data_IF_697163178544
#
_entry.id   IF_697163178544
#
_cell.length_a   1.000
_cell.length_b   1.000
_cell.length_c   1.000
_cell.angle_alpha   90.00
_cell.angle_beta   90.00
_cell.angle_gamma   90.00
#
_symmetry.space_group_name_H-M   'P 1'
#
loop_
_entity.id
_entity.type
_entity.pdbx_description
1 polymer ?
#
# COMPACT_ATOMS: atom_id res chain seq x y z
N UNK A 1 4.84 -26.38 -2.65
CA UNK A 1 4.38 -25.77 -1.65
C UNK A 1 4.97 -23.86 -1.78
N UNK A 2 3.69 -23.09 -1.07
CA UNK A 2 4.02 -21.96 -0.80
C UNK A 2 3.57 -21.70 0.36
N UNK A 3 4.75 -20.43 1.37
CA UNK A 3 4.75 -19.86 2.74
C UNK A 3 4.26 -18.24 2.41
N UNK A 4 3.02 -18.24 3.05
CA UNK A 4 2.80 -16.45 2.94
C UNK A 4 3.12 -16.48 4.47
N UNK A 5 4.43 -15.06 4.88
CA UNK A 5 4.79 -14.58 6.16
C UNK A 5 4.53 -13.05 5.75
N UNK A 6 3.50 -12.92 7.17
CA UNK A 6 2.56 -11.77 7.54
C UNK A 6 2.89 -11.00 8.63
N UNK A 7 3.08 -10.48 8.43
CA UNK A 7 3.59 -9.24 10.09
C UNK A 7 2.62 -8.90 10.67
N UNK A 8 2.32 -9.33 11.82
CA UNK A 8 1.50 -9.10 12.68
C UNK A 8 1.16 -7.57 13.56
N UNK A 9 0.22 -6.90 13.43
CA UNK A 9 0.13 -5.36 13.45
C UNK A 9 0.92 -4.62 12.79
N UNK A 10 1.68 -4.55 12.24
CA UNK A 10 2.47 -4.56 11.37
C UNK A 10 3.16 -2.92 11.98
N UNK A 11 2.43 -2.17 11.65
CA UNK A 11 2.70 -0.93 11.96
C UNK A 11 3.00 -0.50 13.78
N UNK A 12 2.32 -1.00 14.21
CA UNK A 12 1.71 -1.05 15.66
C UNK A 12 3.53 -2.08 16.50
N UNK A 13 3.41 -2.89 15.44
CA UNK A 13 4.51 -3.78 15.62
C UNK A 13 6.13 -3.14 15.77
N UNK A 14 5.96 -2.48 14.59
CA UNK A 14 7.13 -1.92 14.31
C UNK A 14 7.30 -0.16 15.65
N UNK A 15 6.12 0.08 16.20
CA UNK A 15 6.03 1.51 16.86
C UNK A 15 6.57 0.76 18.18
N UNK A 16 6.58 -0.72 18.71
CA UNK A 16 6.68 -1.95 19.81
C UNK A 16 8.47 -1.83 19.76
N UNK A 17 8.79 -2.07 18.07
CA UNK A 17 10.48 -1.78 18.61
C UNK A 17 11.52 -0.66 18.86
N UNK A 18 10.44 0.35 19.33
CA UNK A 18 11.20 1.68 19.62
C UNK A 18 10.55 1.97 20.96
N UNK A 19 9.47 1.46 21.53
CA UNK A 19 8.93 1.56 22.93
C UNK A 19 8.68 0.08 22.92
N UNK A 20 9.55 -0.62 24.12
CA UNK A 20 9.41 -2.33 24.55
C UNK A 20 7.76 -1.83 25.89
N UNK A 21 7.72 -0.55 25.84
CA UNK A 21 6.72 -0.08 26.97
C UNK A 21 5.34 -0.39 26.23
N UNK A 22 4.90 -0.28 24.88
CA UNK A 22 3.50 -0.18 24.00
C UNK A 22 3.55 -1.71 24.28
N UNK A 23 4.32 -2.82 24.85
CA UNK A 23 3.40 -4.45 24.94
C UNK A 23 2.15 -4.38 25.76
N UNK A 24 1.33 -5.40 25.41
CA UNK A 24 0.14 -4.89 26.23
C UNK A 24 -0.65 -4.00 26.09
N UNK A 25 -0.21 -2.94 25.77
CA UNK A 25 -1.13 -1.71 25.96
C UNK A 25 -1.54 -1.44 24.45
N UNK A 26 -2.81 -0.77 24.98
CA UNK A 26 -3.82 -0.46 23.44
C UNK A 26 -3.27 0.24 22.56
N UNK A 27 -2.69 0.35 21.54
CA UNK A 27 -2.07 0.94 20.72
C UNK A 27 -2.52 1.28 19.22
N UNK A 28 -2.74 2.40 18.60
CA UNK A 28 -3.32 2.34 17.33
C UNK A 28 -2.47 3.21 16.36
N UNK A 29 -2.16 2.59 15.03
CA UNK A 29 -1.47 4.05 14.13
C UNK A 29 -2.16 4.09 13.28
N UNK A 30 -2.15 5.76 13.06
CA UNK A 30 -3.18 6.78 12.59
C UNK A 30 -2.87 6.91 10.95
N UNK A 31 -3.39 7.14 10.19
CA UNK A 31 -3.32 7.57 8.46
C UNK A 31 -2.70 8.84 8.42
N UNK A 32 -2.41 9.35 7.63
CA UNK A 32 -1.50 10.80 7.18
C UNK A 32 -2.76 11.51 7.59
N UNK A 33 -2.37 13.04 8.19
CA UNK A 33 -3.00 14.07 9.37
C UNK A 33 -3.69 13.00 10.27
N UNK A 34 -3.38 11.90 10.79
CA UNK A 34 -4.17 11.32 12.18
C UNK A 34 -5.22 10.64 11.47
N UNK A 35 -5.94 11.04 10.29
CA UNK A 35 -7.57 10.34 10.20
C UNK A 35 -7.98 9.54 10.39
N UNK A 36 -7.30 8.15 10.02
CA UNK A 36 -8.37 6.98 10.28
C UNK A 36 -6.92 5.93 10.98
N UNK A 37 -7.48 4.89 11.71
CA UNK A 37 -7.07 3.73 12.33
C UNK A 37 -6.57 3.13 11.20
N UNK A 38 -4.91 2.37 10.93
CA UNK A 38 -4.82 1.90 10.02
C UNK A 38 -3.79 0.93 10.51
N UNK A 39 -3.63 0.83 11.57
CA UNK A 39 -2.86 -0.19 12.13
C UNK A 39 -3.79 -0.44 13.79
N UNK A 40 -3.96 -1.13 14.47
CA UNK A 40 -4.40 -1.67 15.68
C UNK A 40 -3.80 -2.65 16.66
N UNK A 41 -3.55 -2.70 17.57
CA UNK A 41 -3.02 -3.80 18.32
C UNK A 41 -4.15 -4.69 19.14
N UNK A 42 -3.50 -6.06 18.96
CA UNK A 42 -4.61 -7.34 19.61
C UNK A 42 -5.60 -6.59 20.66
N UNK A 43 -4.92 -5.65 21.98
CA UNK A 43 -5.73 -4.39 22.90
C UNK A 43 -6.85 -3.85 22.24
N UNK A 44 -6.06 -2.71 21.24
CA UNK A 44 -6.96 -2.19 20.68
C UNK A 44 -8.37 -2.67 19.75
N UNK A 45 -7.81 -3.87 18.94
CA UNK A 45 -8.90 -4.75 18.65
C UNK A 45 -10.06 -5.48 19.64
N UNK A 46 -9.79 -5.93 20.95
CA UNK A 46 -10.32 -6.19 22.09
C UNK A 46 -11.65 -4.96 22.25
N UNK A 47 -11.20 -3.92 22.83
CA UNK A 47 -11.86 -2.63 22.74
C UNK A 47 -13.03 -2.58 21.82
N UNK A 48 -13.07 -3.68 20.51
CA UNK A 48 -13.45 -2.58 19.40
C UNK A 48 -13.42 -1.98 18.12
N UNK A 49 -12.24 -1.51 18.87
CA UNK A 49 -11.74 -0.53 17.46
C UNK A 49 -11.91 -0.81 16.34
N UNK A 50 -12.58 -0.50 15.07
CA UNK A 50 -12.68 -1.43 13.59
C UNK A 50 -11.35 -0.95 12.93
N UNK A 51 -10.94 -1.51 12.14
CA UNK A 51 -10.18 -1.05 10.81
C UNK A 51 -10.81 -0.19 10.27
N UNK A 52 -9.78 0.75 9.29
CA UNK A 52 -10.18 2.12 9.07
C UNK A 52 -11.41 3.38 9.89
N UNK A 53 -11.06 2.94 11.38
CA UNK A 53 -12.13 4.02 12.19
C UNK A 53 -11.74 5.29 11.98
N UNK A 54 -12.77 6.71 11.70
CA UNK A 54 -11.81 8.01 12.32
C UNK A 54 -11.59 7.92 13.15
N UNK A 55 -10.32 8.39 13.16
CA UNK A 55 -10.22 8.93 15.33
C UNK A 55 -10.65 9.61 15.34
N UNK A 56 -11.31 10.49 15.04
CA UNK A 56 -12.22 11.59 15.80
C UNK A 56 -13.62 11.21 16.53
N UNK A 57 -14.02 10.24 15.99
CA UNK A 57 -15.11 9.83 16.05
C UNK A 57 -15.17 8.65 17.84
N UNK A 58 -13.55 7.72 17.61
CA UNK A 58 -13.19 7.38 18.79
C UNK A 58 -12.30 8.10 19.88
N UNK A 59 -12.08 9.32 20.29
CA UNK A 59 -11.17 10.07 20.86
C UNK A 59 -12.04 9.87 22.66
N UNK A 60 -13.48 9.41 22.82
CA UNK A 60 -13.40 9.62 23.93
C UNK A 60 -13.16 8.26 24.40
N UNK A 61 -12.80 7.13 23.49
CA UNK A 61 -12.76 5.71 23.84
C UNK A 61 -11.00 5.66 23.68
N UNK A 62 -10.35 6.76 23.00
CA UNK A 62 -9.07 6.28 23.47
C UNK A 62 -8.35 6.68 24.58
N UNK A 63 -9.43 8.05 24.97
CA UNK A 63 -9.05 8.70 26.54
C UNK A 63 -9.65 7.94 27.83
N UNK A 64 -10.46 7.51 27.29
CA UNK A 64 -10.72 6.36 28.91
C UNK A 64 -10.61 5.19 28.78
N UNK A 65 -9.83 4.40 27.83
CA UNK A 65 -9.20 3.32 28.13
C UNK A 65 -7.64 3.42 27.57
N UNK A 66 -6.82 4.69 27.88
CA UNK A 66 -5.83 5.60 27.38
C UNK A 66 -4.78 4.86 25.94
N UNK A 67 -5.44 4.53 25.28
CA UNK A 67 -5.09 4.05 23.74
C UNK A 67 -4.32 5.25 23.36
N UNK A 68 -2.89 4.58 23.03
CA UNK A 68 -1.58 4.91 22.63
C UNK A 68 -1.93 5.12 21.05
N UNK A 69 -2.02 6.69 21.16
CA UNK A 69 -1.97 7.22 19.53
C UNK A 69 -0.83 7.25 18.69
N UNK A 70 -0.18 7.02 17.80
CA UNK A 70 0.92 7.36 16.37
C UNK A 70 0.68 7.77 15.46
N UNK A 71 1.34 8.92 14.70
CA UNK A 71 1.09 8.92 13.21
C UNK A 71 1.79 8.39 12.74
N UNK A 72 1.31 7.91 11.23
CA UNK A 72 1.79 6.91 10.41
C UNK A 72 3.63 7.43 10.34
N UNK A 73 4.75 6.60 10.46
CA UNK A 73 5.87 6.61 10.41
C UNK A 73 6.26 5.83 9.28
N UNK A 74 5.95 5.94 7.86
CA UNK A 74 6.28 5.24 6.45
C UNK A 74 8.22 4.81 6.22
N UNK A 75 8.79 5.66 6.84
CA UNK A 75 10.22 5.39 6.74
C UNK A 75 10.57 4.01 7.54
N UNK A 76 9.94 4.46 8.87
CA UNK A 76 10.44 3.14 10.26
C UNK A 76 9.95 1.62 9.69
N UNK A 77 8.94 2.02 8.88
CA UNK A 77 8.18 0.69 8.18
C UNK A 77 9.06 0.20 7.33
N UNK A 78 9.12 1.17 6.43
CA UNK A 78 9.87 0.54 5.56
C UNK A 78 11.30 -0.06 5.74
N UNK A 79 11.84 0.46 6.90
CA UNK A 79 12.92 0.04 7.57
C UNK A 79 12.81 -1.65 7.73
N UNK A 80 11.66 -1.64 8.60
CA UNK A 80 11.71 -2.88 9.12
C UNK A 80 11.02 -3.90 8.37
N UNK A 81 9.99 -3.41 7.41
CA UNK A 81 10.11 -4.49 6.69
C UNK A 81 11.31 -4.91 5.60
N UNK A 82 12.00 -4.45 5.58
CA UNK A 82 13.38 -4.55 4.87
C UNK A 82 14.12 -5.32 5.38
N UNK A 83 14.39 -5.16 6.97
CA UNK A 83 14.61 -6.28 7.61
C UNK A 83 14.00 -7.44 7.73
N UNK A 84 12.90 -7.78 7.54
CA UNK A 84 11.91 -9.02 7.42
C UNK A 84 12.36 -9.70 6.65
N UNK A 85 12.36 -9.28 4.78
CA UNK A 85 12.34 -9.39 3.84
C UNK A 85 14.06 -10.01 3.87
N UNK A 86 14.81 -9.19 3.88
CA UNK A 86 16.25 -9.85 3.81
C UNK A 86 16.60 -11.62 4.80
N UNK A 87 16.16 -11.45 5.98
CA UNK A 87 15.96 -12.54 7.06
C UNK A 87 15.01 -13.58 6.00
N UNK A 88 13.81 -12.91 5.37
CA UNK A 88 13.18 -14.19 5.01
C UNK A 88 13.56 -14.79 3.22
N UNK A 89 14.67 -13.83 2.53
CA UNK A 89 15.16 -14.41 1.47
C UNK A 89 16.22 -15.01 1.95
N UNK A 90 17.02 -15.27 2.90
CA UNK A 90 18.15 -16.18 3.61
C UNK A 90 17.75 -17.47 3.46
N UNK A 91 16.45 -17.13 3.52
CA UNK A 91 15.34 -19.32 3.55
C UNK A 91 14.95 -19.47 2.50
N UNK A 92 15.29 -18.65 1.36
CA UNK A 92 14.99 -19.10 -0.15
C UNK A 92 16.20 -18.84 -1.31
N UNK A 93 15.90 -19.31 -2.67
CA UNK A 93 16.42 -18.28 -3.41
C UNK A 93 16.31 -17.00 -3.91
N UNK A 94 16.90 -16.46 -4.44
CA UNK A 94 16.99 -14.95 -5.13
C UNK A 94 15.72 -15.05 -5.91
N UNK A 95 15.43 -15.88 -6.62
CA UNK A 95 13.66 -16.23 -7.76
C UNK A 95 12.75 -16.63 -6.52
N UNK A 96 12.86 -17.00 -5.62
CA UNK A 96 11.99 -18.39 -5.03
C UNK A 96 11.14 -17.14 -3.73
N UNK A 97 10.83 -15.56 -3.72
CA UNK A 97 10.36 -15.04 -3.18
C UNK A 97 9.42 -13.73 -3.99
N UNK A 98 8.49 -13.65 -3.47
CA UNK A 98 7.60 -12.35 -3.75
C UNK A 98 7.33 -11.05 -2.82
N UNK A 99 7.49 -9.72 -2.87
CA UNK A 99 7.40 -9.32 -1.65
C UNK A 99 5.89 -8.16 -2.21
N UNK A 100 5.02 -9.00 -2.00
CA UNK A 100 3.52 -8.84 -2.05
C UNK A 100 2.99 -7.50 -1.47
N UNK A 101 3.37 -6.95 -0.51
CA UNK A 101 3.19 -5.49 0.45
C UNK A 101 4.07 -5.60 1.17
N UNK A 102 4.46 -4.29 2.05
CA UNK A 102 5.17 -3.88 3.28
C UNK A 102 5.15 -5.05 4.51
N UNK A 103 4.12 -5.56 4.83
CA UNK A 103 4.03 -6.43 5.58
C UNK A 103 3.62 -7.62 5.48
N UNK A 104 3.69 -8.38 3.80
CA UNK A 104 3.36 -9.28 3.72
C UNK A 104 4.03 -9.87 2.32
N UNK A 105 4.90 -11.29 2.75
CA UNK A 105 5.88 -12.09 1.45
C UNK A 105 5.34 -13.10 1.39
N UNK A 106 5.72 -13.81 -0.19
CA UNK A 106 5.43 -15.33 -0.11
C UNK A 106 6.39 -15.45 -0.64
N UNK A 107 7.13 -16.68 -0.13
CA UNK A 107 8.08 -17.95 -0.08
C UNK A 107 7.55 -19.05 -1.24
N UNK A 108 8.51 -19.15 -2.54
CA UNK A 108 8.41 -20.83 -2.88
C UNK A 108 8.97 -22.00 -2.49
N UNK A 109 8.71 -22.75 -1.50
CA UNK A 109 9.20 -23.79 -1.05
C UNK A 109 9.36 -24.87 -1.95
N UNK A 110 9.09 -25.24 -3.48
CA UNK A 110 8.46 -26.33 -3.96
C UNK A 110 10.41 -27.13 -4.27
N UNK A 111 11.00 -26.50 -3.87
CA UNK A 111 12.51 -27.08 -4.25
C UNK A 111 13.00 -27.77 -2.79
N UNK A 112 12.43 -27.99 -1.72
CA UNK A 112 12.39 -28.31 -0.38
C UNK A 112 11.91 -29.80 -0.44
N UNK A 113 12.30 -30.46 -1.29
CA UNK A 113 11.65 -32.08 -1.10
C UNK A 113 11.62 -32.49 0.11
N UNK A 114 12.93 -32.49 0.58
CA UNK A 114 13.34 -33.17 2.00
C UNK A 114 13.57 -32.61 3.18
N UNK A 115 12.92 -30.95 3.35
CA UNK A 115 12.98 -30.54 4.67
C UNK A 115 11.07 -30.51 4.82
N UNK A 116 11.51 -30.90 6.08
CA UNK A 116 10.00 -30.65 6.92
C UNK A 116 10.24 -28.93 7.20
N UNK A 117 9.06 -28.56 5.96
CA UNK A 117 8.62 -27.55 5.73
C UNK A 117 7.76 -26.42 6.91
N UNK A 118 7.53 -27.60 7.95
CA UNK A 118 6.43 -26.86 9.12
C UNK A 118 7.26 -26.26 9.74
N UNK A 119 8.53 -27.07 10.43
CA UNK A 119 9.59 -26.68 11.33
C UNK A 119 10.44 -25.95 10.43
N UNK A 120 10.72 -25.58 9.29
CA UNK A 120 11.64 -24.69 8.35
C UNK A 120 10.80 -23.44 8.96
N UNK A 121 9.63 -23.47 8.67
CA UNK A 121 8.64 -21.83 8.79
C UNK A 121 8.91 -21.75 10.12
N UNK A 122 8.59 -22.42 11.44
CA UNK A 122 8.72 -22.35 12.63
C UNK A 122 9.79 -21.16 12.96
N UNK A 123 11.00 -22.15 11.92
CA UNK A 123 12.11 -21.43 12.27
C UNK A 123 12.64 -19.97 11.82
N UNK A 124 12.27 -19.84 10.79
CA UNK A 124 11.96 -18.44 9.99
C UNK A 124 11.24 -17.67 10.83
N UNK A 125 10.48 -18.17 11.19
CA UNK A 125 9.35 -16.96 12.10
C UNK A 125 9.74 -16.96 13.69
N UNK A 126 10.81 -17.76 14.31
CA UNK A 126 11.57 -17.30 15.13
C UNK A 126 12.94 -16.33 15.08
N UNK A 127 13.61 -16.75 13.99
CA UNK A 127 14.61 -15.39 13.53
C UNK A 127 13.95 -13.90 13.43
N UNK A 128 12.92 -14.29 12.70
CA UNK A 128 12.19 -12.42 12.36
C UNK A 128 12.22 -11.96 13.72
N UNK A 129 11.46 -12.81 14.51
CA UNK A 129 11.09 -12.22 15.71
C UNK A 129 12.15 -11.56 16.90
N UNK A 130 13.32 -12.60 16.47
CA UNK A 130 14.43 -12.34 17.44
C UNK A 130 15.53 -11.50 16.65
N UNK A 131 15.11 -11.15 15.50
CA UNK A 131 16.67 -9.93 14.93
C UNK A 131 15.56 -8.66 14.39
N UNK A 132 14.80 -8.59 13.02
CA UNK A 132 13.51 -7.83 13.70
C UNK A 132 12.85 -7.49 14.41
N UNK A 133 12.45 -8.44 16.08
CA UNK A 133 11.81 -7.74 16.79
C UNK A 133 10.19 -7.46 16.63
N UNK A 134 9.72 -8.47 14.87
CA UNK A 134 8.51 -8.56 14.48
C UNK A 134 7.55 -9.39 14.66
N UNK A 135 6.43 -9.95 15.42
CA UNK A 135 5.87 -10.81 15.52
C UNK A 135 5.63 -11.30 13.99
N UNK A 136 5.38 -12.33 13.17
CA UNK A 136 4.86 -13.26 12.12
C UNK A 136 3.73 -13.79 12.34
N UNK A 137 2.97 -14.08 11.27
CA UNK A 137 2.04 -15.28 11.39
C UNK A 137 2.70 -16.21 9.77
N UNK A 138 2.68 -17.65 9.47
CA UNK A 138 3.23 -18.20 8.10
C UNK A 138 2.11 -18.84 8.36
N UNK A 139 1.31 -19.18 6.93
CA UNK A 139 0.74 -19.70 6.36
C UNK A 139 1.06 -20.33 4.90
N UNK A 140 1.34 -21.82 5.31
CA UNK A 140 1.67 -22.62 4.49
C UNK A 140 0.38 -23.51 3.43
N UNK A 141 0.74 -23.66 2.24
CA UNK A 141 -0.27 -24.01 1.15
C UNK A 141 0.39 -24.17 -0.04
N UNK A 142 -0.47 -25.26 -1.26
CA UNK A 142 -0.42 -25.61 -2.58
C UNK A 142 -0.13 -24.00 -3.15
N UNK A 143 -0.96 -22.99 -2.88
CA UNK A 143 -1.26 -22.00 -3.61
C UNK A 143 -1.60 -20.70 -2.95
N UNK A 144 -0.96 -19.81 -3.67
CA UNK A 144 -0.96 -18.51 -3.01
C UNK A 144 -2.71 -18.02 -1.90
N UNK A 145 -3.79 -18.31 -2.85
CA UNK A 145 -4.96 -18.29 -1.82
C UNK A 145 -5.01 -18.97 -1.06
N UNK A 146 -4.45 -20.55 -0.87
CA UNK A 146 -4.71 -21.13 0.17
C UNK A 146 -3.65 -20.93 1.74
N UNK A 147 -2.41 -19.96 0.99
CA UNK A 147 -1.77 -19.55 2.10
C UNK A 147 -2.14 -18.85 3.11
N UNK A 148 -2.98 -17.69 1.87
CA UNK A 148 -3.79 -16.77 2.98
C UNK A 148 -4.75 -16.88 3.92
N UNK A 149 -5.72 -18.36 3.71
CA UNK A 149 -7.07 -18.74 4.39
C UNK A 149 -5.97 -19.35 5.45
N UNK A 150 -4.45 -20.17 5.27
CA UNK A 150 -3.88 -20.72 6.44
C UNK A 150 -3.50 -19.29 7.27
N UNK A 151 -2.84 -18.88 6.66
CA UNK A 151 -2.79 -17.31 7.64
C UNK A 151 -3.64 -16.93 8.36
N UNK A 152 -5.03 -16.57 7.87
CA UNK A 152 -6.32 -16.19 8.32
C UNK A 152 -6.25 -17.10 9.71
N UNK A 153 -6.13 -18.66 9.50
CA UNK A 153 -6.79 -19.33 10.73
C UNK A 153 -5.74 -19.21 11.73
N UNK A 154 -4.42 -18.66 11.34
CA UNK A 154 -3.05 -18.82 12.33
C UNK A 154 -4.08 -17.86 13.30
N UNK A 155 -3.90 -16.49 12.16
CA UNK A 155 -4.37 -15.08 13.30
C UNK A 155 -5.76 -15.21 14.19
N UNK A 156 -6.29 -16.07 14.01
CA UNK A 156 -7.81 -16.31 14.63
C UNK A 156 -7.33 -17.03 16.29
N UNK A 157 -6.37 -18.05 16.02
CA UNK A 157 -5.98 -18.97 17.51
C UNK A 157 -4.59 -18.96 17.07
N UNK A 158 -3.99 -17.56 17.78
CA UNK A 158 -2.44 -17.61 17.15
C UNK A 158 -1.98 -18.86 18.52
N UNK A 159 -2.17 -18.83 19.66
CA UNK A 159 -1.46 -19.68 20.90
C UNK A 159 -2.07 -21.55 20.19
N UNK A 160 -2.73 -21.77 19.54
CA UNK A 160 -3.35 -22.93 19.42
C UNK A 160 -1.51 -23.58 18.03
N UNK A 161 -1.96 -22.76 17.30
CA UNK A 161 -0.78 -22.37 16.14
C UNK A 161 0.70 -22.50 16.19
N UNK A 162 1.09 -22.22 17.39
CA UNK A 162 2.44 -21.09 17.45
C UNK A 162 2.80 -20.26 16.48
N UNK A 163 1.83 -19.65 15.99
CA UNK A 163 1.94 -18.69 14.93
C UNK A 163 2.13 -19.53 13.01
N UNK A 164 1.97 -20.66 13.03
CA UNK A 164 2.19 -21.30 11.24
C UNK A 164 1.15 -22.73 11.34
N UNK A 165 0.78 -22.28 10.09
CA UNK A 165 -0.18 -23.28 9.63
C UNK A 165 -0.08 -23.99 8.39
N UNK A 166 -0.15 -25.38 8.37
CA UNK A 166 -0.37 -25.88 6.99
C UNK A 166 -1.37 -26.37 6.72
N UNK A 167 -1.89 -26.15 5.00
CA UNK A 167 -3.17 -26.40 4.72
C UNK A 167 -2.80 -27.27 3.38
N UNK A 168 -1.85 -28.23 3.96
CA UNK A 168 -1.34 -29.63 3.16
C UNK A 168 -1.87 -30.80 2.62
N UNK A 169 -2.89 -31.06 3.18
CA UNK A 169 -3.77 -32.35 2.70
C UNK A 169 -5.38 -31.66 2.13
N UNK A 170 -5.76 -32.77 1.59
CA UNK A 170 -7.23 -32.34 0.39
C UNK A 170 -8.17 -31.95 2.01
N UNK A 171 -7.89 -33.04 3.10
CA UNK A 171 -9.18 -32.62 3.93
C UNK A 171 -8.99 -31.57 4.92
N UNK A 172 -7.62 -30.77 5.17
CA UNK A 172 -7.39 -29.85 5.95
C UNK A 172 -7.79 -28.19 4.80
N UNK A 173 -7.87 -28.74 3.65
CA UNK A 173 -8.44 -27.40 2.72
C UNK A 173 -10.06 -27.58 2.52
N UNK A 174 -10.72 -28.77 2.67
CA UNK A 174 -11.84 -29.16 2.68
C UNK A 174 -12.46 -28.23 3.83
N UNK A 175 -11.83 -29.03 4.80
CA UNK A 175 -12.41 -28.29 5.99
C UNK A 175 -12.03 -26.56 6.11
N UNK A 176 -10.99 -26.18 5.95
CA UNK A 176 -10.73 -24.62 6.10
C UNK A 176 -11.92 -24.31 5.30
N UNK A 177 -12.14 -24.82 3.56
CA UNK A 177 -13.26 -23.62 2.59
C UNK A 177 -14.66 -23.83 3.50
N UNK A 178 -14.93 -24.86 3.90
CA UNK A 178 -16.19 -25.11 4.82
C UNK A 178 -16.53 -23.69 6.03
N UNK A 179 -15.13 -23.91 6.41
CA UNK A 179 -15.09 -22.47 7.70
C UNK A 179 -15.16 -20.83 7.32
N UNK A 180 -14.61 -20.93 6.07
CA UNK A 180 -14.14 -19.39 5.76
C UNK A 180 -15.84 -19.03 5.10
N UNK A 181 -15.92 -17.95 5.44
CA UNK A 181 -16.68 -16.89 4.81
C UNK A 181 -16.63 -16.46 3.33
N UNK A 182 -17.18 -16.44 2.32
CA UNK A 182 -17.00 -16.04 1.11
C UNK A 182 -16.52 -14.59 0.95
N UNK A 183 -17.07 -13.67 1.65
CA UNK A 183 -16.10 -12.22 1.66
C UNK A 183 -15.14 -11.90 2.79
N UNK A 184 -14.61 -13.29 2.87
CA UNK A 184 -13.22 -13.43 3.32
C UNK A 184 -11.91 -13.68 2.34
N UNK A 185 -12.36 -14.45 1.45
CA UNK A 185 -11.48 -15.42 0.19
C UNK A 185 -10.59 -14.05 -0.36
N UNK A 186 -9.27 -13.89 -0.63
CA UNK A 186 -8.44 -13.04 -1.02
C UNK A 186 -9.33 -12.93 -2.61
N UNK A 187 -9.56 -11.74 -2.81
CA UNK A 187 -9.62 -11.44 -3.98
C UNK A 187 -11.69 -11.13 -4.00
N UNK A 188 -11.97 -11.54 -3.33
CA UNK A 188 -13.42 -11.32 -3.41
C UNK A 188 -14.01 -9.91 -2.49
N UNK A 189 -13.90 -9.02 -3.33
CA UNK A 189 -14.61 -7.62 -2.61
C UNK A 189 -16.18 -6.99 -1.87
N UNK A 190 -15.59 -6.35 -0.93
CA UNK A 190 -17.52 -6.15 -0.67
C UNK A 190 -18.79 -6.37 -1.45
N UNK A 191 -18.89 -5.55 -2.93
CA UNK A 191 -19.85 -5.96 -3.63
C UNK A 191 -20.13 -7.31 -4.46
N UNK A 192 -18.41 -8.12 -4.72
CA UNK A 192 -18.71 -9.65 -4.91
C UNK A 192 -19.12 -10.02 -4.21
N UNK A 193 -19.03 -9.85 -2.89
CA UNK A 193 -19.17 -11.19 -1.36
C UNK A 193 -21.40 -10.56 -1.72
N UNK A 194 -21.64 -9.53 -1.69
CA UNK A 194 -22.97 -9.36 -2.00
C UNK A 194 -23.64 -10.49 -3.04
N UNK A 195 -23.03 -9.97 -4.23
CA UNK A 195 -23.45 -10.85 -5.32
C UNK A 195 -23.27 -12.39 -4.77
N UNK A 196 -22.67 -12.67 -4.41
CA UNK A 196 -21.82 -14.27 -4.12
C UNK A 196 -23.38 -14.69 -2.99
N UNK A 197 -23.79 -13.89 -1.89
CA UNK A 197 -24.62 -14.23 -1.05
C UNK A 197 -26.34 -14.49 -1.82
N UNK A 198 -26.46 -13.27 -2.57
CA UNK A 198 -27.54 -13.03 -3.68
C UNK A 198 -27.84 -14.38 -4.24
N UNK A 199 -26.56 -15.21 -4.40
CA UNK A 199 -26.77 -16.30 -5.39
C UNK A 199 -26.71 -17.66 -4.38
N UNK A 200 -26.78 -17.77 -3.31
CA UNK A 200 -26.63 -18.75 -2.13
C UNK A 200 -24.91 -19.13 -2.31
N UNK A 201 -24.41 -18.00 -2.11
CA UNK A 201 -22.80 -19.15 -2.13
C UNK A 201 -22.41 -17.77 -0.68
N UNK A 202 -22.50 -18.45 0.75
CA UNK A 202 -21.92 -18.23 1.67
C UNK A 202 -20.25 -18.39 2.84
N UNK A 203 -20.22 -19.26 2.17
CA UNK A 203 -18.97 -20.20 1.82
C UNK A 203 -17.72 -20.17 0.95
N UNK A 204 -16.80 -20.70 1.38
CA UNK A 204 -15.38 -20.46 0.18
C UNK A 204 -15.91 -21.72 -0.41
N UNK A 205 -16.41 -22.56 0.03
CA UNK A 205 -17.13 -24.08 -0.16
C UNK A 205 -17.77 -23.95 -1.12
N UNK A 206 -19.00 -23.42 -0.91
CA UNK A 206 -19.64 -23.05 -1.59
C UNK A 206 -19.59 -23.00 -3.01
N UNK A 207 -18.39 -22.12 -3.31
CA UNK A 207 -18.22 -21.15 -4.57
C UNK A 207 -17.48 -22.69 -5.34
N UNK A 208 -16.80 -23.63 -4.62
CA UNK A 208 -16.29 -24.51 -5.51
C UNK A 208 -17.59 -25.60 -6.20
N UNK A 209 -18.73 -25.60 -5.55
CA UNK A 209 -19.92 -26.24 -5.96
C UNK A 209 -20.78 -25.99 -7.32
N UNK A 210 -20.07 -24.60 -7.57
CA UNK A 210 -21.18 -23.64 -8.75
C UNK A 210 -20.34 -24.56 -9.75
N UNK A 211 -21.23 -24.12 -11.24
CA UNK A 211 -20.53 -24.64 -12.31
C UNK A 211 -19.74 -23.26 -12.58
N UNK A 212 -18.66 -24.15 -13.41
CA UNK A 212 -17.55 -22.81 -13.98
C UNK A 212 -17.95 -21.85 -14.86
N UNK A 213 -19.34 -22.25 -15.79
CA UNK A 213 -19.73 -21.42 -16.74
C UNK A 213 -20.40 -20.18 -15.82
N UNK A 214 -21.20 -20.67 -14.67
CA UNK A 214 -21.42 -19.72 -13.92
C UNK A 214 -20.56 -18.90 -13.52
N UNK A 215 -19.59 -19.10 -12.81
CA UNK A 215 -18.44 -18.03 -11.95
C UNK A 215 -17.69 -17.74 -13.44
N UNK A 216 -17.56 -17.98 -14.77
CA UNK A 216 -16.67 -17.16 -15.43
C UNK A 216 -17.74 -15.85 -15.75
N UNK A 217 -19.12 -16.06 -15.77
CA UNK A 217 -20.54 -15.19 -16.23
C UNK A 217 -20.49 -14.42 -15.07
N UNK A 218 -20.34 -14.61 -13.89
CA UNK A 218 -20.31 -13.90 -12.97
C UNK A 218 -19.09 -12.80 -12.33
N UNK A 219 -17.97 -13.27 -12.73
CA UNK A 219 -16.44 -13.03 -12.15
C UNK A 219 -15.46 -13.02 -13.02
N UNK A 220 -16.04 -13.38 -14.02
CA UNK A 220 -14.65 -13.32 -15.52
C UNK A 220 -13.74 -14.94 -14.89
N UNK A 221 -12.54 -14.30 -16.25
CA UNK A 221 -11.33 -15.49 -15.95
C UNK A 221 -10.91 -15.63 -14.58
N UNK A 222 -11.06 -14.45 -13.58
CA UNK A 222 -10.65 -14.13 -12.28
C UNK A 222 -10.83 -15.30 -11.56
N UNK A 223 -12.05 -15.16 -11.48
CA UNK A 223 -13.16 -16.37 -10.73
C UNK A 223 -12.68 -17.86 -11.27
N UNK A 224 -12.62 -18.15 -11.80
CA UNK A 224 -12.02 -19.53 -12.51
C UNK A 224 -10.55 -20.01 -11.93
N UNK A 225 -9.57 -18.63 -12.33
CA UNK A 225 -8.62 -18.80 -11.63
C UNK A 225 -9.00 -19.09 -10.09
N UNK A 226 -9.55 -18.40 -9.40
CA UNK A 226 -9.67 -18.75 -8.25
C UNK A 226 -9.98 -19.79 -7.54
N UNK A 227 -10.91 -20.48 -8.33
CA UNK A 227 -11.55 -21.99 -8.01
C UNK A 227 -10.54 -22.80 -8.30
N UNK A 228 -9.78 -22.48 -9.39
CA UNK A 228 -8.54 -23.78 -9.38
C UNK A 228 -7.27 -23.26 -8.08
N UNK A 229 -7.24 -21.98 -8.14
CA UNK A 229 -6.39 -21.64 -6.58
C UNK A 229 -6.88 -22.53 -5.30
N UNK A 230 -8.35 -22.34 -4.70
CA UNK A 230 -9.10 -23.07 -3.87
C UNK A 230 -8.96 -24.56 -4.08
N UNK A 231 -8.88 -24.92 -5.37
CA UNK A 231 -8.97 -26.52 -5.42
C UNK A 231 -7.43 -27.14 -5.08
N UNK A 232 -6.14 -25.78 -5.29
CA UNK A 232 -4.98 -26.61 -4.62
C UNK A 232 -4.25 -26.51 -6.14
N UNK A 233 -4.91 -26.17 -7.24
CA UNK A 233 -3.97 -25.43 -8.42
C UNK A 233 -3.41 -24.65 -8.44
N UNK A 234 -2.20 -24.33 -8.81
CA UNK A 234 -1.62 -23.11 -8.90
C UNK A 234 -1.60 -22.08 -10.05
N UNK A 235 -2.32 -20.73 -10.17
CA UNK A 235 -2.70 -19.83 -10.90
C UNK A 235 -1.54 -19.01 -11.47
N UNK A 236 -1.31 -18.71 -10.18
CA UNK A 236 -0.55 -17.18 -9.73
C UNK A 236 0.90 -17.47 -9.09
N UNK A 237 1.58 -17.53 -10.36
CA UNK A 237 3.18 -17.36 -10.16
C UNK A 237 3.37 -16.70 -9.17
N UNK A 238 4.75 -16.56 -8.54
CA UNK A 238 5.62 -15.49 -8.02
C UNK A 238 6.11 -14.08 -8.79
N UNK A 239 5.35 -12.83 -8.54
CA UNK A 239 5.01 -12.08 -9.56
C UNK A 239 7.00 -11.41 -9.45
N UNK A 240 7.15 -11.38 -10.28
CA UNK A 240 8.53 -10.16 -10.13
C UNK A 240 8.41 -8.76 -10.18
N UNK A 241 9.38 -8.38 -9.59
CA UNK A 241 8.93 -6.57 -9.82
C UNK A 241 9.18 -6.11 -11.15
N UNK A 242 7.84 -5.17 -11.17
CA UNK A 242 8.08 -4.94 -13.34
C UNK A 242 7.63 -3.35 -12.75
N UNK A 243 8.32 -2.44 -13.41
CA UNK A 243 8.03 -1.08 -13.83
C UNK A 243 6.56 -0.18 -13.69
N UNK A 244 5.99 0.48 -12.61
CA UNK A 244 4.69 1.23 -12.53
C UNK A 244 4.88 1.83 -14.21
N UNK A 245 3.51 1.37 -14.00
CA UNK A 245 2.66 1.74 -15.69
C UNK A 245 1.47 3.18 -15.27
N UNK A 246 1.51 3.60 -13.79
CA UNK A 246 1.26 4.77 -13.64
C UNK A 246 1.58 5.43 -12.18
N UNK A 247 1.98 6.18 -11.98
CA UNK A 247 2.27 7.35 -10.95
C UNK A 247 1.29 7.91 -10.62
N UNK A 248 0.66 8.19 -9.04
CA UNK A 248 -0.30 9.09 -8.62
C UNK A 248 0.34 9.77 -7.42
N UNK A 249 -0.17 11.01 -7.20
CA UNK A 249 0.02 11.68 -5.87
C UNK A 249 -0.77 12.05 -5.84
N UNK A 250 -1.64 11.59 -4.46
CA UNK A 250 -2.62 12.46 -3.79
C UNK A 250 -2.75 12.87 -2.73
N UNK A 251 -3.45 13.64 -2.14
CA UNK A 251 -3.66 14.24 -0.83
C UNK A 251 -4.64 14.39 -0.46
N UNK A 252 -5.03 13.98 0.91
CA UNK A 252 -6.32 14.81 1.55
C UNK A 252 -6.09 16.15 2.43
N UNK A 253 -6.29 17.45 2.55
CA UNK A 253 -5.80 18.38 3.16
C UNK A 253 -6.25 18.17 5.05
N UNK A 254 -5.50 18.92 5.52
CA UNK A 254 -5.37 18.65 6.79
C UNK A 254 -7.07 19.48 7.03
N UNK A 255 -6.94 20.71 6.80
CA UNK A 255 -8.46 21.54 6.69
C UNK A 255 -8.56 21.78 5.38
N UNK A 256 -9.80 22.05 4.85
CA UNK A 256 -9.99 22.19 3.77
C UNK A 256 -9.60 23.31 3.43
N UNK A 257 -9.51 24.16 1.76
CA UNK A 257 -8.29 25.39 1.15
C UNK A 257 -10.10 25.45 0.48
N UNK A 258 -10.13 26.50 0.19
CA UNK A 258 -10.95 27.46 -0.21
C UNK A 258 -10.34 28.25 -1.70
N UNK A 259 -9.08 28.88 -0.96
CA UNK A 259 -8.14 29.72 -2.04
C UNK A 259 -7.61 29.14 -3.30
N UNK A 260 -7.54 30.01 -4.23
CA UNK A 260 -7.19 29.23 -5.22
C UNK A 260 -5.47 28.56 -5.18
N UNK A 261 -4.91 29.77 -4.96
CA UNK A 261 -3.08 29.91 -4.99
C UNK A 261 -3.13 28.67 -4.08
N UNK A 262 -4.24 28.72 -2.40
CA UNK A 262 -3.65 27.62 -2.11
C UNK A 262 -3.52 25.88 -2.64
N UNK A 263 -4.74 25.90 -3.40
CA UNK A 263 -4.73 24.53 -4.12
C UNK A 263 -3.83 24.38 -4.79
N UNK A 264 -3.71 25.44 -5.94
CA UNK A 264 -2.73 25.34 -7.01
C UNK A 264 -1.56 24.94 -6.23
N UNK A 265 -0.69 25.38 -5.57
CA UNK A 265 0.27 25.40 -4.95
C UNK A 265 0.55 23.98 -4.42
N UNK A 266 -0.13 23.52 -4.23
CA UNK A 266 -0.50 21.36 -3.97
C UNK A 266 -0.82 20.97 -4.59
N UNK A 267 -1.30 20.98 -5.74
CA UNK A 267 -1.43 20.44 -7.35
C UNK A 267 -0.37 20.36 -8.06
N UNK A 268 0.46 22.26 -8.23
CA UNK A 268 1.87 21.90 -8.64
C UNK A 268 2.86 21.42 -7.66
N UNK A 269 2.68 21.14 -6.62
CA UNK A 269 3.45 20.60 -6.14
C UNK A 269 3.76 19.02 -6.35
N UNK A 270 2.60 18.69 -6.35
CA UNK A 270 2.12 16.84 -6.69
C UNK A 270 2.48 16.63 -7.95
N UNK A 271 2.60 17.28 -8.95
CA UNK A 271 3.07 17.25 -10.39
C UNK A 271 4.20 16.96 -10.36
N UNK A 272 5.42 17.87 -9.44
CA UNK A 272 6.72 17.52 -9.23
C UNK A 272 7.23 16.52 -9.09
N UNK A 273 6.44 15.70 -7.32
CA UNK A 273 6.75 14.60 -7.03
C UNK A 273 6.30 13.79 -7.96
N UNK A 274 5.31 13.89 -9.13
CA UNK A 274 5.24 12.72 -10.28
C UNK A 274 6.37 12.44 -10.99
N UNK A 275 7.01 14.08 -11.59
CA UNK A 275 8.17 14.02 -12.31
C UNK A 275 9.10 13.36 -11.76
N UNK A 276 9.65 13.65 -10.17
CA UNK A 276 10.85 13.02 -9.79
C UNK A 276 11.08 11.53 -10.04
N UNK A 277 9.25 10.74 -9.45
CA UNK A 277 9.35 9.65 -9.48
C UNK A 277 9.58 8.88 -11.04
N UNK A 278 8.92 9.72 -12.11
CA UNK A 278 9.22 9.23 -13.31
C UNK A 278 10.69 9.08 -13.34
N UNK A 279 11.09 9.96 -13.18
CA UNK A 279 13.41 10.13 -13.43
C UNK A 279 13.86 9.00 -12.70
N UNK A 280 13.87 8.95 -11.65
CA UNK A 280 13.90 7.81 -10.75
C UNK A 280 13.60 6.23 -11.26
N UNK A 281 12.53 5.69 -12.11
CA UNK A 281 12.35 4.50 -13.00
C UNK A 281 12.62 4.74 -14.81
N UNK A 282 13.76 6.34 -14.73
CA UNK A 282 13.89 6.42 -15.91
C UNK A 282 12.64 6.35 -17.38
N UNK A 283 11.50 7.12 -16.60
CA UNK A 283 10.34 6.84 -18.21
C UNK A 283 10.26 8.04 -18.11
N UNK A 284 9.45 8.59 -18.71
CA UNK A 284 8.83 9.61 -19.44
C UNK A 284 7.25 9.46 -19.55
N UNK A 285 5.99 10.04 -18.82
CA UNK A 285 4.82 9.63 -19.23
C UNK A 285 4.17 10.97 -20.71
N UNK A 286 2.89 10.13 -21.28
CA UNK A 286 2.35 10.80 -22.24
C UNK A 286 0.94 11.83 -21.54
N UNK A 287 0.59 10.90 -20.78
CA UNK A 287 -0.88 11.60 -20.12
C UNK A 287 -0.72 12.00 -18.90
N UNK A 288 -0.95 13.20 -18.72
CA UNK A 288 -1.60 13.88 -17.23
C UNK A 288 -2.50 13.97 -16.59
N UNK A 289 -2.99 13.66 -15.85
CA UNK A 289 -4.51 13.70 -14.91
C UNK A 289 -4.36 14.85 -13.62
N UNK A 290 -5.30 15.80 -13.48
CA UNK A 290 -5.47 16.88 -12.50
C UNK A 290 -7.02 16.48 -11.74
N UNK A 291 -7.07 16.25 -10.62
CA UNK A 291 -8.47 15.95 -10.07
C UNK A 291 -8.12 17.10 -8.68
N UNK A 292 -9.93 17.70 -8.47
CA UNK A 292 -9.76 18.12 -7.73
C UNK A 292 -11.27 17.91 -6.83
N UNK A 293 -11.73 17.58 -5.18
CA UNK A 293 -12.57 17.08 -4.45
C UNK A 293 -13.01 17.93 -3.17
N UNK A 294 -14.25 18.28 -3.05
CA UNK A 294 -14.48 18.41 -1.73
C UNK A 294 -15.17 17.65 -0.78
N UNK A 295 -15.12 17.56 0.58
CA UNK A 295 -15.73 16.30 1.04
C UNK A 295 -17.08 16.01 1.57
N UNK A 296 -17.03 14.84 0.50
CA UNK A 296 -18.49 14.02 0.35
C UNK A 296 -18.99 13.38 2.14
N UNK A 297 -18.13 13.72 2.92
CA UNK A 297 -19.19 13.47 4.16
C UNK A 297 -19.64 14.98 4.81
N UNK A 298 -19.11 15.73 4.57
CA UNK A 298 -19.89 17.27 5.01
C UNK A 298 -21.00 17.52 3.82
N UNK A 299 -22.39 16.94 4.60
CA UNK A 299 -23.69 17.11 3.69
C UNK A 299 -24.00 18.40 4.41
N UNK A 300 -23.38 19.34 4.66
CA UNK A 300 -23.79 21.06 5.30
C UNK A 300 -23.16 21.28 4.05
N UNK A 301 -22.34 21.47 3.54
CA UNK A 301 -21.56 21.97 2.36
C UNK A 301 -21.27 21.45 0.84
N UNK A 302 -21.37 22.55 -0.23
CA UNK A 302 -21.43 21.85 -1.64
C UNK A 302 -20.75 20.80 -1.87
N UNK A 303 -21.52 20.15 -2.38
CA UNK A 303 -20.19 18.89 -2.82
C UNK A 303 -19.65 19.18 -4.54
N UNK A 304 -18.85 19.08 -4.51
CA UNK A 304 -17.82 19.76 -6.01
C UNK A 304 -16.71 18.38 -6.44
N UNK A 305 -16.69 17.84 -7.28
CA UNK A 305 -15.53 16.99 -8.09
C UNK A 305 -15.41 17.23 -9.80
N UNK A 306 -14.16 17.57 -9.89
CA UNK A 306 -13.70 17.30 -11.25
C UNK A 306 -12.38 16.78 -11.77
N UNK A 307 -12.04 16.40 -12.53
CA UNK A 307 -10.76 16.07 -12.71
C UNK A 307 -10.64 16.28 -14.80
N UNK A 308 -9.75 16.66 -14.96
CA UNK A 308 -8.94 16.44 -16.15
C UNK A 308 -8.06 15.98 -16.79
N UNK A 309 -7.73 15.32 -17.88
CA UNK A 309 -6.64 14.60 -18.43
C UNK A 309 -6.47 15.11 -19.61
N UNK A 310 -4.87 15.60 -20.05
CA UNK A 310 -4.38 15.70 -21.09
C UNK A 310 -3.42 14.87 -21.72
N UNK A 311 -3.13 14.72 -23.34
CA UNK A 311 -2.45 13.61 -23.42
C UNK A 311 -1.48 15.20 -24.13
N UNK A 312 -0.13 14.18 -23.75
CA UNK A 312 1.25 15.24 -24.10
C UNK A 312 1.38 14.69 -25.93
N UNK A 313 1.96 15.98 -26.35
CA UNK A 313 2.95 15.97 -27.75
C UNK A 313 3.81 15.66 -27.53
N UNK A 314 4.70 15.12 -26.92
CA UNK A 314 5.90 15.03 -26.59
C UNK A 314 6.19 13.50 -24.98
N UNK A 315 6.42 12.38 -24.79
CA UNK A 315 6.69 12.46 -23.63
C UNK A 315 7.58 12.86 -22.92
N UNK A 316 7.43 12.97 -21.62
CA UNK A 316 8.36 14.45 -20.82
C UNK A 316 8.15 13.34 -19.59
N UNK A 317 9.34 13.63 -18.51
CA UNK A 317 9.59 13.53 -17.02
C UNK A 317 10.26 14.94 -16.33
N UNK A 318 9.99 16.01 -17.62
CA UNK A 318 10.66 17.54 -17.06
C UNK A 318 9.23 18.13 -15.70
N UNK A 319 10.00 18.30 -14.39
CA UNK A 319 9.40 19.09 -13.46
C UNK A 319 8.86 20.49 -14.55
N UNK A 320 9.26 20.94 -15.46
CA UNK A 320 9.01 22.52 -15.93
C UNK A 320 7.92 22.49 -16.80
N UNK A 321 7.69 20.88 -17.61
CA UNK A 321 6.88 20.88 -18.65
C UNK A 321 5.74 20.17 -17.96
N UNK A 322 5.48 19.17 -17.15
CA UNK A 322 4.53 19.08 -16.13
C UNK A 322 4.02 19.79 -15.49
N UNK A 323 4.50 20.98 -14.91
CA UNK A 323 4.39 22.12 -14.15
C UNK A 323 3.42 22.77 -14.66
N UNK A 324 3.83 23.25 -15.81
CA UNK A 324 2.85 23.57 -16.69
C UNK A 324 1.28 23.13 -17.03
N UNK A 325 1.58 22.01 -17.88
CA UNK A 325 0.34 21.31 -17.85
C UNK A 325 -0.54 20.94 -16.44
N UNK A 326 0.20 20.51 -15.59
CA UNK A 326 -0.49 20.30 -14.01
C UNK A 326 -1.14 21.95 -13.86
N UNK A 327 -0.74 23.15 -13.97
CA UNK A 327 -1.40 24.17 -13.85
C UNK A 327 -2.75 24.70 -15.22
N UNK A 328 -1.89 24.37 -16.14
CA UNK A 328 -3.35 24.74 -16.89
C UNK A 328 -4.39 23.62 -16.74
N UNK A 329 -4.17 22.89 -16.46
CA UNK A 329 -5.45 21.59 -16.01
C UNK A 329 -6.32 21.83 -14.84
N UNK A 330 -5.55 22.52 -14.03
CA UNK A 330 -5.76 23.02 -12.68
C UNK A 330 -6.71 24.13 -12.74
N UNK A 331 -6.60 25.41 -13.91
CA UNK A 331 -7.28 26.10 -13.66
C UNK A 331 -8.51 25.97 -14.72
N UNK A 332 -8.59 24.84 -15.43
CA UNK A 332 -9.64 24.57 -15.95
C UNK A 332 -10.53 23.65 -15.48
N UNK A 333 -10.11 23.13 -13.69
CA UNK A 333 -11.03 22.32 -13.29
C UNK A 333 -11.52 22.98 -11.69
N UNK A 334 -10.81 24.49 -11.53
CA UNK A 334 -11.16 25.29 -9.94
C UNK A 334 -12.26 26.20 -10.29
N UNK A 335 -13.06 25.99 -9.47
CA UNK A 335 -14.33 26.73 -9.11
C UNK A 335 -13.95 27.20 -7.43
N UNK A 336 -14.94 28.83 -7.45
CA UNK A 336 -14.53 29.37 -6.41
C UNK A 336 -15.84 29.03 -5.54
N UNK A 337 -15.97 29.50 -4.28
CA UNK A 337 -16.85 28.87 -3.36
C UNK A 337 -16.69 27.30 -2.92
N UNK A 338 -16.06 26.75 -3.35
CA UNK A 338 -16.22 25.92 -2.75
C UNK A 338 -14.83 25.08 -1.66
N UNK A 339 -15.20 24.07 -0.60
CA UNK A 339 -14.08 23.81 0.16
C UNK A 339 -13.69 22.27 -0.50
N UNK A 340 -12.36 22.64 -0.99
CA UNK A 340 -11.62 21.63 -1.56
C UNK A 340 -11.14 20.07 -0.14
N UNK A 341 -11.03 19.48 -0.07
CA UNK A 341 -10.75 18.02 0.63
C UNK A 341 -9.30 17.91 0.55
N UNK A 342 -9.43 17.47 -0.90
CA UNK A 342 -9.00 16.33 -1.44
C UNK A 342 -7.78 16.65 -2.88
N UNK A 343 -7.02 16.54 -3.16
CA UNK A 343 -6.55 17.04 -4.91
C UNK A 343 -5.37 16.09 -5.04
N UNK A 344 -5.00 15.67 -6.58
CA UNK A 344 -3.80 14.74 -6.75
C UNK A 344 -3.76 15.29 -8.33
N UNK A 345 -2.48 14.39 -8.90
CA UNK A 345 -1.71 14.32 -10.11
C UNK A 345 -1.61 13.01 -10.23
N UNK A 346 -2.03 12.77 -11.39
CA UNK A 346 -1.91 11.23 -12.38
C UNK A 346 -1.34 11.18 -13.62
N UNK A 347 -0.17 10.51 -13.19
CA UNK A 347 1.12 10.58 -14.88
C UNK A 347 0.38 9.03 -15.24
N UNK A 348 0.74 8.72 -16.66
CA UNK A 348 0.07 7.33 -17.16
C UNK A 348 0.70 7.41 -18.78
N UNK A 349 0.50 6.37 -19.31
CA UNK A 349 1.14 5.67 -20.22
C UNK A 349 2.76 6.44 -20.18
N UNK A 350 3.29 4.93 -19.52
CA UNK A 350 5.08 5.77 -19.80
C UNK A 350 5.42 4.85 -20.39
N UNK A 351 6.60 5.44 -21.66
CA UNK A 351 7.49 5.45 -21.93
C UNK A 351 9.30 5.13 -21.90
N UNK A 352 10.81 4.32 -22.04
CA UNK A 352 11.29 4.44 -21.71
C UNK A 352 11.96 6.03 -21.65
N UNK A 353 13.09 6.56 -21.03
CA UNK A 353 13.46 7.88 -21.05
C UNK A 353 14.28 7.73 -22.92
N UNK A 354 14.70 6.82 -22.89
CA UNK A 354 16.07 6.71 -24.47
C UNK A 354 15.34 6.37 -25.34
N UNK A 355 13.76 5.91 -25.45
CA UNK A 355 12.95 5.35 -25.95
C UNK A 355 11.62 6.18 -26.37
N UNK A 356 12.11 7.94 -26.39
CA UNK A 356 10.38 8.98 -26.89
C UNK A 356 10.78 8.85 -28.16
N UNK A 357 9.66 8.93 -28.64
CA UNK A 357 9.54 9.14 -30.14
C UNK A 357 8.94 10.44 -29.95
N UNK A 358 9.51 11.67 -30.32
CA UNK A 358 9.25 12.73 -30.49
C UNK A 358 8.38 13.46 -31.66
N UNK A 359 7.36 14.11 -31.68
CA UNK A 359 6.68 14.84 -32.67
C UNK A 359 7.42 16.02 -33.72
N UNK A 360 8.08 15.61 -34.34
CA UNK A 360 8.19 16.53 -35.25
C UNK A 360 7.85 17.84 -35.37
N UNK A 361 6.67 18.47 -35.09
CA UNK A 361 5.75 19.52 -35.52
C UNK A 361 5.71 20.37 -33.99
N UNK A 362 6.06 19.50 -33.22
CA UNK A 362 6.14 20.12 -31.73
C UNK A 362 7.56 20.36 -31.20
N UNK A 363 8.10 21.86 -30.38
CA UNK A 363 8.83 21.93 -29.81
C UNK A 363 9.30 20.95 -28.78
N UNK A 364 10.47 20.78 -28.54
CA UNK A 364 10.70 19.39 -27.51
C UNK A 364 11.43 20.06 -26.75
N UNK A 365 11.72 20.78 -25.19
CA UNK A 365 12.60 21.56 -24.60
C UNK A 365 12.92 20.41 -23.64
N UNK A 366 12.64 19.29 -23.22
CA UNK A 366 13.22 18.63 -22.23
C UNK A 366 14.96 17.77 -22.22
N UNK A 367 15.83 18.26 -23.11
CA UNK A 367 17.18 17.98 -23.46
C UNK A 367 17.61 19.34 -22.64
N UNK A 368 16.85 20.74 -22.53
CA UNK A 368 17.38 21.87 -22.20
C UNK A 368 16.78 22.18 -20.80
N UNK A 369 15.81 21.27 -19.85
CA UNK A 369 15.86 21.21 -18.68
C UNK A 369 16.26 19.84 -18.05
N UNK A 370 16.57 18.34 -18.80
CA UNK A 370 17.40 17.43 -17.68
C UNK A 370 18.31 17.60 -16.78
N UNK A 371 19.55 18.17 -17.56
CA UNK A 371 20.65 19.21 -16.73
C UNK A 371 20.37 19.30 -15.24
N UNK A 372 19.46 19.83 -15.49
CA UNK A 372 18.91 20.92 -14.08
C UNK A 372 18.06 20.04 -13.28
N UNK A 373 17.10 19.03 -13.39
CA UNK A 373 16.30 18.50 -12.68
C UNK A 373 17.11 17.15 -12.34
N UNK A 374 17.99 16.68 -12.73
CA UNK A 374 19.25 16.12 -12.34
C UNK A 374 19.88 16.67 -11.09
N UNK A 375 20.57 17.50 -10.90
CA UNK A 375 21.29 18.72 -10.08
C UNK A 375 20.44 18.63 -9.02
N UNK A 376 18.90 18.84 -9.37
CA UNK A 376 17.94 19.09 -8.33
C UNK A 376 17.81 17.88 -7.42
N UNK A 377 17.60 16.55 -8.14
CA UNK A 377 17.26 15.90 -7.82
C UNK A 377 18.63 14.89 -6.82
N UNK A 378 19.72 15.16 -7.34
CA UNK A 378 21.20 14.96 -6.34
C UNK A 378 21.66 15.66 -5.48
N UNK A 379 20.85 16.88 -5.42
CA UNK A 379 21.07 17.85 -4.18
C UNK A 379 20.25 17.60 -3.48
N UNK A 380 18.40 17.07 -3.86
CA UNK A 380 17.64 16.62 -2.66
C UNK A 380 18.50 14.96 -2.29
N UNK A 381 18.40 13.94 -3.22
CA UNK A 381 19.10 13.20 -2.80
C UNK A 381 20.22 13.21 -0.98
N UNK A 382 21.06 14.24 -1.16
CA UNK A 382 22.41 14.34 -0.82
C UNK A 382 22.31 15.08 0.69
N UNK A 383 21.06 15.82 0.59
CA UNK A 383 20.54 17.28 1.50
C UNK A 383 19.37 17.41 2.40
N UNK A 384 18.28 16.08 1.48
CA UNK A 384 17.24 15.69 1.85
C UNK A 384 15.90 16.52 1.14
N UNK A 385 14.70 15.75 1.14
CA UNK A 385 13.87 15.89 0.34
C UNK A 385 13.39 17.56 0.00
N UNK A 386 12.96 18.33 -0.55
CA UNK A 386 12.70 19.37 -0.94
C UNK A 386 13.54 20.59 -0.27
N UNK A 387 14.78 20.28 -0.16
CA UNK A 387 15.73 21.56 0.03
C UNK A 387 16.03 22.44 -1.03
N UNK A 388 15.95 21.38 -2.57
CA UNK A 388 16.25 22.35 -3.76
C UNK A 388 14.77 21.97 -4.79
N UNK A 389 14.24 23.09 -5.51
CA UNK A 389 13.02 23.28 -5.64
C UNK A 389 12.46 24.17 -6.57
N UNK A 390 11.34 24.01 -7.67
CA UNK A 390 11.32 24.79 -7.93
C UNK A 390 10.30 25.72 -7.34
N UNK A 391 10.17 27.48 -8.04
CA UNK A 391 9.31 28.34 -7.13
C UNK A 391 7.85 28.52 -7.05
N UNK A 392 7.39 27.69 -7.76
CA UNK A 392 5.91 27.01 -7.96
C UNK A 392 5.48 26.08 -6.51
N UNK A 393 6.53 25.58 -5.98
CA UNK A 393 5.90 24.93 -5.14
C UNK A 393 6.03 25.07 -4.00
N UNK A 394 5.02 24.90 -3.32
CA UNK A 394 4.93 24.97 -1.76
C UNK A 394 5.91 24.86 -0.59
N UNK A 395 6.38 26.21 0.15
CA UNK A 395 7.08 25.84 1.01
C UNK A 395 6.62 25.46 2.72
N UNK A 396 5.53 25.26 2.60
CA UNK A 396 4.96 24.84 3.58
C UNK A 396 4.92 22.88 3.63
N UNK A 397 5.31 22.61 4.74
CA UNK A 397 4.94 21.08 4.95
C UNK A 397 3.54 21.14 5.06
N UNK A 398 2.65 20.81 4.83
CA UNK A 398 1.19 20.17 4.82
C UNK A 398 0.65 19.00 5.99
N UNK A 399 1.36 18.49 6.08
CA UNK A 399 1.19 17.20 6.32
C UNK A 399 1.54 17.45 8.07
N UNK A 400 0.24 17.03 8.74
CA UNK A 400 -0.36 17.09 10.23
C UNK A 400 0.50 15.40 10.51
N UNK A 401 1.49 15.30 11.36
CA UNK A 401 1.65 14.20 12.32
C UNK A 401 2.04 14.59 13.67
N UNK A 402 0.71 14.80 14.13
CA UNK A 402 0.72 15.50 15.35
C UNK A 402 1.51 14.52 16.91
N UNK A 403 1.44 13.11 16.71
CA UNK A 403 1.72 11.68 17.36
C UNK A 403 3.17 11.52 17.20
N UNK A 404 4.06 11.93 16.78
CA UNK A 404 5.76 11.68 16.74
C UNK A 404 5.96 11.54 17.70
N UNK A 405 6.87 10.10 18.25
CA UNK A 405 8.07 10.09 20.01
C UNK A 405 9.14 10.44 19.59
N UNK A 406 9.77 10.44 20.43
CA UNK A 406 11.28 11.34 20.61
C UNK A 406 12.08 10.27 20.30
N UNK A 407 11.60 8.93 20.26
CA UNK A 407 12.42 7.70 20.22
C UNK A 407 12.49 8.01 18.26
N UNK A 408 11.71 7.95 17.66
CA UNK A 408 11.74 7.96 16.63
C UNK A 408 12.80 9.40 15.62
N UNK A 409 12.61 10.35 16.31
CA UNK A 409 13.88 11.01 16.01
C UNK A 409 15.22 10.38 16.09
N UNK A 410 15.10 9.71 17.39
CA UNK A 410 16.40 9.13 17.63
C UNK A 410 17.13 8.15 16.69
N UNK A 411 15.49 7.55 15.97
CA UNK A 411 15.82 6.27 15.03
C UNK A 411 16.33 7.21 13.70
N UNK A 412 15.86 8.39 13.26
CA UNK A 412 16.27 8.79 12.03
C UNK A 412 17.32 9.47 12.28
N UNK A 413 18.27 9.98 13.23
CA UNK A 413 19.27 9.93 13.12
C UNK A 413 20.30 9.21 13.03
N UNK A 414 19.74 7.79 13.67
CA UNK A 414 21.21 6.79 13.87
C UNK A 414 21.22 5.75 13.02
N UNK A 415 19.83 5.69 11.71
CA UNK A 415 20.26 4.85 10.43
C UNK A 415 20.16 5.69 9.13
N UNK A 416 20.89 4.89 8.61
CA UNK A 416 20.29 5.26 7.06
C UNK A 416 19.08 4.64 6.40
N UNK A 417 18.18 5.52 5.98
CA UNK A 417 16.93 4.72 5.67
C UNK A 417 16.87 4.47 4.20
N UNK A 418 16.54 3.19 3.87
CA UNK A 418 16.39 2.32 2.40
C UNK A 418 15.21 3.22 1.84
N UNK A 419 15.27 3.45 0.51
CA UNK A 419 14.59 4.35 -0.33
C UNK A 419 13.22 3.47 -0.56
N UNK A 420 12.46 3.90 -0.46
CA UNK A 420 10.77 3.29 -0.47
C UNK A 420 10.49 3.04 -1.54
N UNK A 421 10.68 1.45 -1.61
CA UNK A 421 10.03 0.67 -2.73
C UNK A 421 8.92 -0.22 -3.19
N UNK A 422 8.29 -0.20 -2.10
CA UNK A 422 6.97 -0.80 -1.94
C UNK A 422 5.84 -0.19 -2.75
N UNK A 423 5.10 -1.18 -3.13
CA UNK A 423 3.51 -1.17 -4.34
C UNK A 423 2.42 -0.69 -2.70
N UNK A 424 2.22 0.20 -2.66
CA UNK A 424 0.85 -0.29 -2.33
C UNK A 424 -0.18 -0.55 -2.85
N UNK A 425 -1.10 -1.72 -2.57
CA UNK A 425 -1.92 -2.02 -3.95
C UNK A 425 -3.06 -1.44 -2.74
#
# INVERSE_FOLDING_TARGET
>A
MYALVDCNNFFVSCERTLNPELENKPVVVLSNNDGCVVSRSKEAKDLGIPMAAPAFKYKELFKKHNVKCFSAKFELYNFKSQEVIEISKSYVGEKDYEVYSIDELFLDLTSFKYVDIFNYCIQLKEEIKSKAKIPVSIGIAPTKTLCKIANRIVKKDPERFNGVFALDTPEKIEKALKWLEIGDVWGIGRRLAIKMHDNGVHKAWDLLQKPEMWVRKVMGIHGVRMINELKGIRQLELDSPSPKKSIAVTRSFMQMLTKKEEVRERVETFGMYCSERLRKQNTCCKMVTVFVQTNRFRKDLPEYRNARTQILPNPTNSSILIGRVVNDLFESIFEEGFHYKKAGVIVNDFVPEDQRLINLFEEDTQNQHLPVMRAMDAMNKKYGKDKVRLGSMSGKNTWGRAQLSPEYEAFLKNNTLPEANFRFH
#
